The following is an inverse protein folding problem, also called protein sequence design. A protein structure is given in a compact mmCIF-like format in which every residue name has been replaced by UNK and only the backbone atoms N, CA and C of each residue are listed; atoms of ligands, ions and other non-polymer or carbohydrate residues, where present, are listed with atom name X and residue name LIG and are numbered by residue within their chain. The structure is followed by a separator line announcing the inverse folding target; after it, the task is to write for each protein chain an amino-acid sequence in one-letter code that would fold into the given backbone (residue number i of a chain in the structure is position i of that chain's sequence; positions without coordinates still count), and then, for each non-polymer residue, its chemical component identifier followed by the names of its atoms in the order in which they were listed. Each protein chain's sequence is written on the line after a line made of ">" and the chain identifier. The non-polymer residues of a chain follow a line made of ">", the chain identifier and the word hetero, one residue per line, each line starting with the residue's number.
data_IF_241173427294
#
_entry.id   IF_241173427294
#
_cell.length_a   1.000
_cell.length_b   1.000
_cell.length_c   1.000
_cell.angle_alpha   90.00
_cell.angle_beta   90.00
_cell.angle_gamma   90.00
#
_symmetry.space_group_name_H-M   'P 1'
#
loop_
_entity.id
_entity.type
_entity.pdbx_description
1 polymer ?
#
# COMPACT_ATOMS: atom_id res chain seq x y z
N UNK A 1 20.30 4.28 -23.00
CA UNK A 1 19.34 5.24 -22.51
C UNK A 1 18.14 3.84 -21.92
N UNK A 2 17.24 3.41 -22.53
CA UNK A 2 16.54 2.50 -23.07
C UNK A 2 16.76 1.22 -21.59
N UNK A 3 17.90 0.62 -21.62
CA UNK A 3 17.72 -0.28 -20.39
C UNK A 3 17.85 0.08 -19.05
N UNK A 4 18.33 1.41 -18.95
CA UNK A 4 17.90 2.49 -17.78
C UNK A 4 16.92 2.44 -17.38
N UNK A 5 16.02 3.52 -18.39
CA UNK A 5 14.35 3.74 -18.10
C UNK A 5 14.07 2.09 -17.91
N UNK A 6 13.89 0.96 -18.72
CA UNK A 6 13.49 -0.23 -18.16
C UNK A 6 13.93 -0.77 -16.74
N UNK A 7 14.75 -0.48 -16.45
CA UNK A 7 15.17 -1.05 -14.97
C UNK A 7 14.39 0.27 -14.09
N UNK A 8 14.54 1.14 -14.29
CA UNK A 8 13.81 2.26 -13.27
C UNK A 8 12.38 2.59 -13.42
N UNK A 9 11.95 1.70 -14.71
CA UNK A 9 10.19 0.92 -14.17
C UNK A 9 10.29 0.15 -13.31
N UNK A 10 10.86 -0.88 -13.48
CA UNK A 10 10.76 -2.20 -12.74
C UNK A 10 11.20 -1.42 -11.21
N UNK A 11 11.95 -0.78 -10.44
CA UNK A 11 12.33 -0.20 -9.19
C UNK A 11 11.54 0.31 -9.05
N UNK A 12 10.98 1.19 -10.08
CA UNK A 12 9.68 1.98 -8.94
C UNK A 12 8.12 1.36 -8.75
N UNK A 13 8.14 0.80 -9.98
CA UNK A 13 6.74 -0.53 -9.49
C UNK A 13 6.77 -1.38 -8.50
N UNK A 14 8.58 -1.66 -8.07
CA UNK A 14 8.56 -2.76 -6.88
C UNK A 14 8.72 -1.50 -5.70
N UNK A 15 8.83 -0.09 -5.46
CA UNK A 15 8.69 0.51 -4.72
C UNK A 15 7.21 0.92 -4.27
N UNK A 16 6.11 0.81 -5.34
CA UNK A 16 4.74 0.90 -4.91
C UNK A 16 4.34 -0.31 -4.52
N UNK A 17 4.31 -1.34 -5.15
CA UNK A 17 4.45 -3.10 -4.62
C UNK A 17 4.86 -3.31 -3.08
N UNK A 18 5.97 -2.69 -2.77
CA UNK A 18 6.66 -3.07 -1.60
C UNK A 18 5.54 -1.72 -0.69
N UNK A 19 4.91 -0.72 -0.84
CA UNK A 19 4.29 0.30 0.07
C UNK A 19 3.04 -1.36 0.44
N UNK A 20 2.28 -1.36 -0.74
CA UNK A 20 1.16 -2.04 -0.70
C UNK A 20 1.62 -3.45 0.17
N UNK A 21 2.51 -4.04 -0.19
CA UNK A 21 2.41 -5.63 0.64
C UNK A 21 2.79 -5.61 1.78
N UNK A 22 3.48 -4.10 2.42
CA UNK A 22 3.49 -3.62 3.64
C UNK A 22 2.42 -3.69 4.57
N UNK A 23 1.47 -2.80 3.80
CA UNK A 23 0.42 -2.55 4.68
C UNK A 23 -0.57 -3.90 4.47
N UNK A 24 -0.05 -4.64 3.72
CA UNK A 24 -0.83 -5.91 4.04
C UNK A 24 -0.73 -7.14 5.22
N UNK A 25 0.85 -6.97 5.12
CA UNK A 25 1.74 -7.44 6.03
C UNK A 25 1.68 -7.03 7.69
N UNK A 26 1.04 -5.41 8.22
CA UNK A 26 0.98 -5.27 9.26
C UNK A 26 -0.38 -5.92 9.83
N UNK A 27 -1.21 -6.47 8.47
CA UNK A 27 -2.56 -6.84 8.79
C UNK A 27 -2.53 -8.66 8.98
N UNK A 28 -1.24 -8.84 8.91
CA UNK A 28 -0.80 -10.60 8.92
C UNK A 28 -0.95 -11.17 7.83
N UNK A 29 -1.43 -10.97 6.50
CA UNK A 29 -1.66 -11.20 5.36
C UNK A 29 -0.23 -11.12 4.17
N UNK A 30 0.10 -12.20 3.34
CA UNK A 30 1.60 -12.05 2.59
C UNK A 30 0.92 -12.80 1.56
N UNK A 31 1.83 -13.16 0.25
CA UNK A 31 1.56 -13.71 -1.02
C UNK A 31 2.52 -14.10 -1.12
N UNK A 32 3.41 -15.42 -1.47
CA UNK A 32 4.72 -16.12 -1.98
C UNK A 32 4.71 -15.31 -2.85
N UNK A 33 3.92 -15.01 -4.29
CA UNK A 33 4.44 -14.89 -5.30
C UNK A 33 4.78 -13.55 -5.63
N UNK A 34 4.41 -12.38 -4.57
CA UNK A 34 4.64 -11.05 -4.43
C UNK A 34 5.58 -11.16 -3.72
N UNK A 35 5.87 -11.70 -2.96
CA UNK A 35 7.14 -11.52 -2.18
C UNK A 35 8.44 -12.34 -3.13
N UNK A 36 8.20 -13.50 -4.10
CA UNK A 36 9.35 -13.44 -4.88
C UNK A 36 9.90 -13.35 -5.96
N UNK A 37 8.61 -12.24 -6.44
CA UNK A 37 8.76 -10.91 -7.50
C UNK A 37 9.63 -9.92 -6.86
N UNK A 38 9.98 -9.79 -5.64
CA UNK A 38 10.44 -8.67 -4.99
C UNK A 38 12.42 -9.19 -5.34
N UNK A 39 12.42 -10.49 -4.99
CA UNK A 39 13.94 -10.64 -5.38
C UNK A 39 13.93 -10.65 -6.86
N UNK A 40 13.28 -11.50 -7.44
CA UNK A 40 13.34 -11.25 -9.17
C UNK A 40 13.29 -9.89 -9.65
N UNK A 41 12.59 -8.83 -9.47
CA UNK A 41 12.78 -7.76 -10.11
C UNK A 41 14.19 -7.11 -9.69
N UNK A 42 14.57 -7.31 -8.03
CA UNK A 42 15.55 -6.43 -7.62
C UNK A 42 17.08 -7.15 -8.66
N UNK A 43 16.94 -8.40 -8.81
CA UNK A 43 17.83 -9.47 -9.43
C UNK A 43 18.18 -8.66 -10.95
N UNK A 44 17.13 -8.64 -11.35
CA UNK A 44 16.73 -8.18 -12.56
C UNK A 44 17.20 -6.10 -12.98
N UNK A 45 17.40 -5.45 -12.17
CA UNK A 45 17.79 -4.31 -11.66
C UNK A 45 19.43 -4.19 -11.72
N UNK A 46 20.03 -5.33 -10.73
CA UNK A 46 21.51 -5.77 -10.62
C UNK A 46 22.39 -6.18 -11.76
N UNK A 47 21.65 -6.70 -12.63
CA UNK A 47 22.32 -7.89 -13.70
C UNK A 47 22.39 -7.09 -15.10
N UNK A 48 23.13 -7.31 -15.91
CA UNK A 48 23.71 -6.93 -17.30
C UNK A 48 22.75 -7.05 -18.45
N UNK A 49 21.05 -7.17 -18.14
CA UNK A 49 20.39 -8.17 -19.12
C UNK A 49 19.99 -7.10 -20.37
N UNK A 50 19.28 -7.80 -21.76
CA UNK A 50 19.25 -6.83 -22.77
C UNK A 50 17.67 -6.55 -22.53
N UNK A 51 17.19 -5.03 -23.94
CA UNK A 51 15.94 -4.60 -23.83
C UNK A 51 15.08 -6.04 -23.46
N UNK A 52 15.06 -6.90 -24.42
CA UNK A 52 14.40 -8.02 -25.00
C UNK A 52 13.77 -8.70 -23.74
N UNK A 53 14.59 -8.80 -22.56
CA UNK A 53 14.53 -9.43 -21.63
C UNK A 53 14.25 -8.99 -20.44
N UNK A 54 14.46 -7.38 -20.47
CA UNK A 54 13.70 -6.45 -19.34
C UNK A 54 12.45 -6.19 -20.04
N UNK A 55 12.06 -6.66 -21.27
CA UNK A 55 10.40 -6.35 -21.32
C UNK A 55 9.57 -7.16 -20.77
N UNK A 56 9.66 -8.30 -20.95
CA UNK A 56 9.11 -9.62 -19.76
C UNK A 56 8.54 -8.92 -18.53
N UNK A 57 9.79 -8.96 -17.87
CA UNK A 57 9.73 -8.46 -16.42
C UNK A 57 9.15 -7.07 -16.10
N UNK A 58 8.96 -6.16 -16.59
CA UNK A 58 8.30 -5.28 -16.73
C UNK A 58 6.99 -5.19 -16.76
N UNK A 59 6.38 -5.90 -18.09
CA UNK A 59 4.85 -6.74 -17.77
C UNK A 59 4.91 -7.37 -16.59
N UNK A 60 5.66 -8.33 -16.11
CA UNK A 60 5.20 -9.21 -15.04
C UNK A 60 5.42 -8.05 -13.61
N UNK A 61 5.89 -7.31 -13.48
CA UNK A 61 5.65 -6.15 -12.09
C UNK A 61 4.49 -5.81 -12.62
N UNK A 62 3.81 -5.24 -13.69
CA UNK A 62 2.08 -4.66 -13.49
C UNK A 62 1.58 -5.89 -13.18
N UNK A 63 1.75 -7.58 -13.27
CA UNK A 63 0.51 -8.43 -12.97
C UNK A 63 0.80 -8.78 -11.83
N UNK A 64 2.04 -8.35 -11.35
CA UNK A 64 2.25 -8.95 -10.15
C UNK A 64 2.02 -7.86 -9.17
N UNK A 65 1.81 -6.65 -9.55
CA UNK A 65 1.41 -5.65 -9.00
C UNK A 65 -0.54 -5.44 -8.74
N UNK A 66 -1.12 -6.16 -9.64
CA UNK A 66 -2.41 -6.16 -9.59
C UNK A 66 -2.69 -7.21 -8.80
N UNK A 67 -1.83 -8.42 -7.98
CA UNK A 67 -2.14 -9.17 -7.17
C UNK A 67 -1.43 -8.45 -6.02
N UNK A 68 -0.78 -7.88 -5.60
CA UNK A 68 -0.68 -6.81 -4.50
C UNK A 68 -1.75 -6.32 -4.06
N UNK A 69 -1.92 -5.73 -5.22
CA UNK A 69 -3.42 -4.74 -4.86
C UNK A 69 -4.38 -5.82 -4.13
N UNK A 70 -4.77 -6.54 -4.91
CA UNK A 70 -6.17 -7.77 -4.49
C UNK A 70 -5.55 -8.37 -3.20
N UNK A 71 -4.27 -8.24 -2.36
CA UNK A 71 -3.63 -8.93 -1.56
C UNK A 71 -4.14 -7.90 -0.44
N UNK A 72 -4.14 -6.42 -0.61
CA UNK A 72 -4.26 -5.52 0.23
C UNK A 72 -5.31 -5.12 0.05
N UNK A 73 -6.51 -5.40 -1.00
CA UNK A 73 -7.85 -5.01 -0.52
C UNK A 73 -8.54 -6.04 0.37
N UNK A 74 -7.92 -7.39 -0.05
CA UNK A 74 -8.41 -8.27 0.83
C UNK A 74 -8.30 -8.06 2.45
N UNK A 75 -7.06 -7.97 2.79
CA UNK A 75 -6.36 -7.42 4.08
C UNK A 75 -7.56 -6.58 4.60
N UNK A 76 -7.76 -5.58 4.06
CA UNK A 76 -8.15 -4.59 4.47
C UNK A 76 -9.40 -4.99 4.85
N UNK A 77 -9.99 -5.16 3.77
CA UNK A 77 -11.90 -5.54 3.79
C UNK A 77 -12.34 -6.76 4.84
N UNK A 78 -11.34 -7.94 4.75
CA UNK A 78 -11.52 -8.78 5.65
C UNK A 78 -11.68 -8.65 7.29
N UNK A 79 -10.44 -6.96 7.76
CA UNK A 79 -10.12 -6.53 8.89
C UNK A 79 -11.44 -5.40 9.39
N UNK A 80 -11.52 -4.81 8.25
CA UNK A 80 -12.06 -3.95 8.91
C UNK A 80 -13.47 -3.73 8.38
N UNK A 81 -14.17 -4.76 6.92
CA UNK A 81 -15.41 -4.72 6.88
C UNK A 81 -15.11 -3.91 5.30
N UNK A 82 -16.29 -4.62 4.39
CA UNK A 82 -16.41 -3.45 3.20
C UNK A 82 -16.81 -2.64 3.38
N UNK A 83 -15.76 -1.52 2.62
CA UNK A 83 -16.78 0.28 1.98
C UNK A 83 -17.68 0.34 1.56
N UNK A 84 -18.80 1.15 2.24
CA UNK A 84 -19.72 1.23 1.73
C UNK A 84 -20.54 2.85 1.82
N UNK A 85 -20.88 3.12 1.01
CA UNK A 85 -21.05 4.44 0.87
C UNK A 85 -21.36 5.16 2.02
N UNK A 86 -20.80 6.20 2.15
CA UNK A 86 -20.81 6.97 3.60
C UNK A 86 -21.16 8.35 3.87
N UNK A 87 -21.16 8.94 4.39
CA UNK A 87 -21.66 10.62 4.40
C UNK A 87 -20.30 11.09 5.78
N UNK A 88 -19.19 11.89 4.84
CA UNK A 88 -18.04 11.93 6.01
C UNK A 88 -18.55 13.68 6.33
N UNK A 89 -18.93 13.88 7.57
CA UNK A 89 -18.52 15.75 7.70
C UNK A 89 -17.33 15.96 8.04
N UNK A 90 -17.25 17.19 7.34
CA UNK A 90 -16.18 18.26 7.16
C UNK A 90 -16.17 19.25 8.86
N UNK A 91 -16.98 19.23 9.88
CA UNK A 91 -16.68 19.79 11.07
C UNK A 91 -16.26 20.02 11.62
N UNK A 92 -15.78 20.95 12.25
CA UNK A 92 -14.52 21.24 13.40
C UNK A 92 -14.78 21.17 14.37
N UNK A 93 -15.27 20.40 15.72
CA UNK A 93 -15.78 19.79 17.24
C UNK A 93 -15.11 21.00 17.66
N UNK A 94 -15.11 21.57 18.59
CA UNK A 94 -14.71 22.19 20.10
C UNK A 94 -14.23 20.96 20.73
N UNK A 95 -12.59 21.11 21.02
CA UNK A 95 -12.07 20.17 21.93
C UNK A 95 -10.61 20.04 21.34
N UNK A 96 -10.00 19.12 22.04
CA UNK A 96 -8.57 18.75 21.96
C UNK A 96 -8.97 17.58 20.40
N UNK A 97 -7.83 17.20 19.55
CA UNK A 97 -7.92 16.77 18.81
C UNK A 97 -6.49 16.16 17.74
N UNK A 98 -6.23 15.23 17.04
CA UNK A 98 -5.54 14.68 16.52
C UNK A 98 -5.71 14.41 15.33
N UNK A 99 -4.61 14.96 13.99
CA UNK A 99 -4.99 14.64 12.56
C UNK A 99 -4.15 13.50 12.12
N UNK A 100 -4.63 12.73 11.73
CA UNK A 100 -3.97 11.40 11.19
C UNK A 100 -3.86 11.70 9.15
N UNK A 101 -2.55 11.27 8.84
CA UNK A 101 -2.20 11.35 7.54
C UNK A 101 -1.70 10.31 6.81
N UNK A 102 -1.66 9.68 5.72
CA UNK A 102 -1.13 8.52 5.01
C UNK A 102 -2.16 7.42 4.73
N UNK A 103 -1.90 6.42 5.14
CA UNK A 103 -2.62 5.30 4.53
C UNK A 103 -2.87 3.84 5.38
N UNK A 104 -2.34 3.78 6.33
CA UNK A 104 -2.19 3.34 7.51
C UNK A 104 -3.48 2.80 8.53
N UNK A 105 -4.31 1.82 7.83
CA UNK A 105 -5.82 1.60 8.68
C UNK A 105 -5.58 1.16 9.71
N UNK A 106 -4.27 -0.33 10.40
CA UNK A 106 -3.73 -0.41 11.52
C UNK A 106 -3.36 0.95 12.43
N UNK A 107 -2.93 1.80 11.87
CA UNK A 107 -2.46 3.15 12.59
C UNK A 107 -3.02 3.57 13.46
N UNK A 108 -4.19 3.73 12.36
CA UNK A 108 -5.54 4.66 13.00
C UNK A 108 -6.72 3.77 13.58
N UNK A 109 -6.79 2.22 13.48
CA UNK A 109 -7.24 1.51 14.52
C UNK A 109 -6.81 1.46 15.45
N UNK A 110 -5.49 1.38 15.93
CA UNK A 110 -5.11 1.23 17.36
C UNK A 110 -4.88 2.96 18.19
N UNK A 111 -5.01 3.99 16.64
CA UNK A 111 -4.85 5.33 17.74
C UNK A 111 -6.70 5.48 18.30
N UNK A 112 -7.42 4.89 17.62
CA UNK A 112 -8.95 5.03 17.75
C UNK A 112 -9.38 4.34 19.26
N UNK A 113 -8.82 3.34 18.98
CA UNK A 113 -8.96 2.16 20.37
C UNK A 113 -7.95 2.79 21.46
N UNK A 114 -7.09 3.23 21.17
CA UNK A 114 -6.26 4.08 22.56
C UNK A 114 -6.42 5.48 22.86
N UNK A 115 -7.33 5.97 22.26
CA UNK A 115 -8.15 7.20 22.65
C UNK A 115 -9.87 7.48 22.93
N UNK A 116 -9.96 6.30 22.71
CA UNK A 116 -11.81 5.84 23.27
C UNK A 116 -11.87 6.77 24.72
N UNK A 117 -13.19 6.99 24.93
CA UNK A 117 -13.36 8.09 26.07
C UNK A 117 -12.24 8.89 26.55
N UNK A 118 -11.56 9.36 26.03
CA UNK A 118 -10.67 10.38 26.23
C UNK A 118 -11.19 11.87 25.99
N UNK A 119 -11.88 12.08 25.35
CA UNK A 119 -12.15 13.50 24.35
C UNK A 119 -11.55 14.30 23.79
N UNK A 120 -10.67 12.87 22.78
CA UNK A 120 -9.99 13.90 21.73
C UNK A 120 -10.30 13.20 20.99
N UNK A 121 -10.92 14.23 19.76
CA UNK A 121 -11.75 14.12 18.41
C UNK A 121 -10.30 13.40 17.20
N UNK A 122 -10.75 12.29 16.24
CA UNK A 122 -9.51 11.64 15.74
C UNK A 122 -10.12 12.48 14.36
N UNK A 123 -9.16 12.79 13.61
CA UNK A 123 -9.52 13.76 12.33
C UNK A 123 -9.03 13.00 10.81
N UNK A 124 -9.60 12.53 9.46
CA UNK A 124 -8.64 11.84 8.42
C UNK A 124 -8.26 13.25 7.76
N UNK A 125 -7.21 13.10 7.22
CA UNK A 125 -6.44 13.94 6.22
C UNK A 125 -5.71 12.77 4.77
N UNK A 126 -6.18 13.31 3.83
CA UNK A 126 -5.64 12.70 2.46
C UNK A 126 -6.20 11.96 2.43
N UNK A 127 -5.45 10.78 1.99
CA UNK A 127 -5.53 9.45 2.05
C UNK A 127 -6.13 8.52 2.93
N UNK A 128 -6.24 9.18 3.97
CA UNK A 128 -7.00 8.31 5.30
C UNK A 128 -8.87 8.63 5.13
N UNK A 129 -8.61 9.70 4.13
CA UNK A 129 -10.09 9.68 4.24
C UNK A 129 -11.00 8.52 3.86
N UNK A 130 -10.90 7.58 3.00
CA UNK A 130 -11.25 6.39 2.37
C UNK A 130 -10.95 5.18 3.85
#
# INVERSE_FOLDING_TARGET
>A
EDIRSLKSLILFGLRGMAAYAYHALMLGYTDEEVNNFFYKGMCAIGEDLKIDELIPIVMETGEVNLKCMELLDRANTETYGTPVPTTVSLTIQKGPFIVVSGHDLHDLYLLLEQTKEKGIDIYTHGEMLP
#
